data_IF_747935387704
#
_entry.id   IF_747935387704
#
_cell.length_a   1.000
_cell.length_b   1.000
_cell.length_c   1.000
_cell.angle_alpha   90.00
_cell.angle_beta   90.00
_cell.angle_gamma   90.00
#
_symmetry.space_group_name_H-M   'P 1'
#
loop_
_entity.id
_entity.type
_entity.pdbx_description
1 polymer ?
#
# COMPACT_ATOMS: atom_id res chain seq x y z
N UNK A 1 6.22 -16.09 29.85
CA UNK A 1 5.43 -15.57 28.40
C UNK A 1 4.96 -16.34 27.93
N UNK A 2 3.96 -16.44 26.85
CA UNK A 2 2.98 -17.39 27.18
C UNK A 2 2.65 -16.64 25.17
N UNK A 3 3.35 -17.38 24.14
CA UNK A 3 3.11 -17.26 22.75
C UNK A 3 1.54 -17.76 22.50
N UNK A 4 0.84 -16.74 22.28
CA UNK A 4 -0.64 -16.88 21.63
C UNK A 4 -0.86 -16.52 19.87
N UNK A 5 -0.57 -17.56 19.33
CA UNK A 5 -0.85 -17.63 17.95
C UNK A 5 -2.24 -17.50 17.47
N UNK A 6 -2.32 -16.19 17.58
CA UNK A 6 -3.63 -15.73 16.28
C UNK A 6 -3.52 -16.23 15.12
N UNK A 7 -4.87 -17.04 14.57
CA UNK A 7 -5.06 -17.45 13.19
C UNK A 7 -5.32 -16.60 12.48
N UNK A 8 -4.48 -15.40 11.57
CA UNK A 8 -4.94 -14.97 10.88
C UNK A 8 -5.38 -15.43 9.94
N UNK A 9 -6.74 -14.71 9.22
CA UNK A 9 -7.84 -15.21 8.59
C UNK A 9 -6.67 -14.84 6.60
N UNK A 10 -7.42 -15.17 5.70
CA UNK A 10 -6.86 -15.63 4.66
C UNK A 10 -6.64 -14.26 3.92
N UNK A 11 -7.39 -13.25 4.92
CA UNK A 11 -6.77 -11.70 4.17
C UNK A 11 -5.63 -11.30 4.30
N UNK A 12 -5.18 -11.76 5.69
CA UNK A 12 -3.64 -11.13 5.32
C UNK A 12 -2.59 -11.76 4.91
N UNK A 13 -2.79 -13.23 4.70
CA UNK A 13 -1.98 -13.94 3.52
C UNK A 13 -2.27 -13.46 2.03
N UNK A 14 -2.94 -12.82 1.83
CA UNK A 14 -3.52 -12.40 0.20
C UNK A 14 -2.60 -11.21 0.37
N UNK A 15 -2.85 -10.32 0.83
CA UNK A 15 -1.96 -8.62 1.33
C UNK A 15 -0.25 -9.20 1.39
N UNK A 16 0.39 -10.11 2.18
CA UNK A 16 1.49 -10.43 2.53
C UNK A 16 2.11 -10.60 1.39
N UNK A 17 1.11 -11.51 0.19
CA UNK A 17 2.06 -11.63 -1.21
C UNK A 17 1.52 -11.02 -2.76
N UNK A 18 0.81 -9.52 -2.41
CA UNK A 18 0.92 -8.53 -2.89
C UNK A 18 1.77 -7.50 -2.29
N UNK A 19 2.51 -7.46 -1.00
CA UNK A 19 3.49 -6.58 -1.41
C UNK A 19 4.97 -6.70 -2.24
N UNK A 20 5.52 -7.85 -2.24
CA UNK A 20 6.90 -8.02 -2.95
C UNK A 20 6.29 -7.56 -4.40
N UNK A 21 5.20 -7.77 -5.13
CA UNK A 21 4.59 -8.17 -6.15
C UNK A 21 4.75 -6.28 -6.72
N UNK A 22 4.16 -5.65 -6.07
CA UNK A 22 3.93 -4.12 -6.00
C UNK A 22 5.50 -3.40 -6.28
N UNK A 23 6.51 -3.90 -5.07
CA UNK A 23 7.96 -3.62 -4.96
C UNK A 23 8.61 -4.03 -6.16
N UNK A 24 8.64 -5.04 -6.91
CA UNK A 24 9.05 -5.36 -8.01
C UNK A 24 8.43 -4.69 -9.13
N UNK A 25 7.32 -4.40 -9.42
CA UNK A 25 6.50 -3.55 -10.72
C UNK A 25 6.62 -1.84 -10.47
N UNK A 26 7.26 -1.41 -9.23
CA UNK A 26 7.51 -0.24 -9.00
C UNK A 26 9.30 -0.17 -9.36
N UNK A 27 10.03 -1.23 -8.70
CA UNK A 27 11.42 -1.39 -9.23
C UNK A 27 11.36 -1.02 -10.97
N UNK A 28 10.58 -2.49 -11.42
CA UNK A 28 10.50 -2.71 -12.90
C UNK A 28 10.05 -1.55 -13.86
N UNK A 29 9.71 -0.69 -13.56
CA UNK A 29 9.03 0.62 -13.81
C UNK A 29 9.85 1.58 -13.93
N UNK A 30 10.83 1.97 -12.76
CA UNK A 30 11.60 2.45 -12.63
C UNK A 30 12.71 2.46 -13.69
N UNK A 31 12.81 0.57 -13.98
CA UNK A 31 14.15 0.67 -15.22
C UNK A 31 13.91 1.07 -16.28
N UNK A 32 12.69 0.97 -16.61
CA UNK A 32 11.85 1.85 -17.54
C UNK A 32 11.95 3.05 -17.83
N UNK A 33 11.56 3.95 -16.91
CA UNK A 33 11.26 5.08 -16.97
C UNK A 33 12.06 6.16 -17.31
N UNK A 34 13.28 6.16 -17.11
CA UNK A 34 14.35 7.20 -17.78
C UNK A 34 14.09 7.44 -19.22
N UNK A 35 13.95 6.33 -19.96
CA UNK A 35 13.32 6.21 -21.40
C UNK A 35 12.65 7.07 -22.24
N UNK A 36 12.08 8.06 -21.26
CA UNK A 36 10.89 8.37 -21.51
C UNK A 36 10.83 9.92 -21.12
N UNK A 37 10.59 10.66 -22.36
CA UNK A 37 10.79 12.12 -21.24
C UNK A 37 8.96 12.95 -21.21
N UNK A 38 8.36 11.43 -21.61
CA UNK A 38 6.72 12.29 -21.18
C UNK A 38 6.62 12.49 -19.61
N UNK A 39 7.45 12.32 -19.11
CA UNK A 39 7.58 12.37 -17.38
C UNK A 39 8.15 14.02 -16.91
N UNK A 40 8.01 14.63 -17.64
CA UNK A 40 9.20 15.92 -17.59
C UNK A 40 7.68 16.85 -17.91
N UNK A 41 7.78 17.73 -16.90
CA UNK A 41 6.47 19.00 -16.78
C UNK A 41 7.40 20.10 -17.41
N UNK A 42 6.46 21.03 -18.13
CA UNK A 42 7.00 21.70 -19.39
C UNK A 42 6.31 22.68 -19.05
N UNK A 43 6.46 23.99 -18.85
CA UNK A 43 6.26 25.23 -18.48
C UNK A 43 6.66 26.06 -19.69
N UNK A 44 5.53 26.57 -20.26
CA UNK A 44 5.98 27.95 -21.98
C UNK A 44 7.37 27.33 -22.39
N UNK A 45 7.35 25.79 -22.54
CA UNK A 45 8.26 24.92 -23.84
C UNK A 45 9.68 24.82 -22.97
N UNK A 46 9.62 25.31 -21.54
CA UNK A 46 10.84 25.08 -20.91
C UNK A 46 10.59 23.69 -19.90
N UNK A 47 11.59 23.17 -19.87
CA UNK A 47 11.31 21.56 -18.83
C UNK A 47 11.57 22.34 -17.64
N UNK A 48 10.56 22.32 -16.58
CA UNK A 48 10.11 22.93 -15.07
C UNK A 48 10.63 21.96 -14.26
N UNK A 49 10.03 20.70 -14.37
CA UNK A 49 10.66 19.23 -13.15
C UNK A 49 10.18 18.00 -14.14
N UNK A 50 11.21 17.75 -14.13
CA UNK A 50 11.72 16.01 -14.18
C UNK A 50 11.66 15.27 -12.83
N UNK A 51 10.60 14.61 -12.64
CA UNK A 51 10.16 13.16 -11.86
C UNK A 51 11.87 12.31 -12.32
N UNK A 52 12.23 11.88 -11.09
CA UNK A 52 13.38 10.62 -11.07
C UNK A 52 14.42 11.59 -11.85
N UNK A 53 15.26 12.12 -11.65
CA UNK A 53 16.57 13.07 -12.73
C UNK A 53 17.58 11.65 -12.79
N UNK A 54 18.86 12.21 -13.34
CA UNK A 54 19.60 10.98 -13.31
C UNK A 54 20.66 11.60 -11.99
N UNK A 55 20.52 12.11 -11.24
CA UNK A 55 21.13 12.07 -9.87
C UNK A 55 20.26 11.20 -8.94
N UNK A 56 18.96 11.07 -9.08
CA UNK A 56 18.04 10.03 -8.16
C UNK A 56 18.74 8.84 -8.88
N UNK A 57 18.85 8.51 -9.90
CA UNK A 57 19.29 6.99 -10.10
C UNK A 57 21.19 6.68 -9.50
N UNK A 58 21.36 7.44 -9.68
CA UNK A 58 22.88 7.66 -9.60
C UNK A 58 23.21 7.43 -7.89
N UNK A 59 22.20 8.15 -7.25
CA UNK A 59 21.74 8.20 -6.26
C UNK A 59 21.30 6.34 -5.45
N UNK A 60 20.71 5.63 -5.86
CA UNK A 60 19.87 4.63 -5.83
C UNK A 60 21.10 3.92 -6.60
N UNK A 61 21.84 3.74 -7.02
CA UNK A 61 22.38 2.97 -8.11
C UNK A 61 21.30 1.89 -9.18
N UNK A 62 20.52 2.63 -9.56
CA UNK A 62 19.58 1.76 -10.19
C UNK A 62 20.09 1.97 -12.01
N UNK A 63 20.58 1.16 -12.64
CA UNK A 63 20.73 1.02 -13.38
C UNK A 63 19.64 1.13 -14.82
N UNK A 64 20.30 1.92 -15.48
CA UNK A 64 19.40 2.50 -16.89
C UNK A 64 18.79 0.65 -17.80
N UNK A 65 18.41 0.02 -17.15
CA UNK A 65 18.39 -1.32 -18.03
C UNK A 65 16.48 -1.37 -18.53
N UNK A 66 16.44 -0.89 -19.71
CA UNK A 66 14.73 -0.58 -20.37
C UNK A 66 14.57 -2.48 -21.08
N UNK A 67 15.53 -2.80 -21.50
CA UNK A 67 15.21 -4.36 -21.82
C UNK A 67 14.66 -5.63 -21.06
N UNK A 68 15.56 -5.30 -19.38
CA UNK A 68 15.73 -6.08 -18.53
C UNK A 68 14.37 -5.23 -17.82
N UNK A 69 14.11 -4.09 -17.77
CA UNK A 69 12.99 -3.67 -16.82
C UNK A 69 11.89 -4.16 -17.09
N UNK A 70 11.57 -4.17 -18.78
CA UNK A 70 10.82 -4.30 -19.59
C UNK A 70 10.19 -5.75 -19.13
N UNK A 71 10.83 -6.65 -19.30
CA UNK A 71 10.81 -8.10 -18.84
C UNK A 71 10.57 -8.64 -17.70
N UNK A 72 10.99 -7.53 -16.72
CA UNK A 72 10.14 -7.84 -15.16
C UNK A 72 8.88 -7.53 -14.95
N UNK A 73 8.66 -6.24 -15.85
CA UNK A 73 7.53 -5.34 -15.55
C UNK A 73 6.86 -6.24 -16.61
N UNK A 74 6.58 -7.02 -17.59
CA UNK A 74 5.61 -7.69 -18.44
C UNK A 74 5.21 -9.01 -17.68
N UNK A 75 5.99 -9.56 -16.96
CA UNK A 75 6.19 -11.00 -16.30
C UNK A 75 5.46 -11.01 -14.69
N UNK A 76 5.63 -9.90 -14.03
CA UNK A 76 4.76 -9.49 -13.14
C UNK A 76 3.90 -8.90 -12.81
N UNK A 77 3.21 -8.07 -13.84
CA UNK A 77 1.89 -8.00 -14.44
C UNK A 77 0.89 -8.87 -14.51
N UNK A 78 1.17 -9.89 -14.48
CA UNK A 78 0.39 -11.15 -14.90
C UNK A 78 -0.13 -11.03 -12.92
N UNK A 79 1.16 -11.37 -12.51
CA UNK A 79 1.26 -11.86 -10.94
C UNK A 79 0.09 -10.66 -9.76
N UNK A 80 0.44 -9.43 -10.76
CA UNK A 80 -0.42 -8.14 -10.06
C UNK A 80 -1.79 -8.48 -10.29
N UNK A 81 -2.03 -8.66 -11.64
CA UNK A 81 -3.23 -9.13 -12.18
C UNK A 81 -4.34 -10.05 -11.74
N UNK A 82 -3.77 -11.19 -11.86
CA UNK A 82 -4.45 -12.66 -10.82
C UNK A 82 -4.50 -12.50 -9.57
N UNK A 83 -3.23 -12.20 -9.10
CA UNK A 83 -3.71 -11.74 -7.97
C UNK A 83 -4.49 -10.43 -7.41
N UNK A 84 -4.75 -9.78 -8.14
CA UNK A 84 -5.79 -8.95 -7.55
C UNK A 84 -7.03 -8.94 -8.32
N UNK A 85 -7.30 -10.17 -9.06
CA UNK A 85 -8.91 -10.56 -9.37
C UNK A 85 -8.99 -11.44 -8.41
N UNK A 86 -8.01 -12.42 -8.03
CA UNK A 86 -8.45 -13.47 -6.60
C UNK A 86 -8.83 -12.22 -5.24
N UNK A 87 -7.79 -10.91 -5.12
CA UNK A 87 -8.02 -10.53 -3.71
C UNK A 87 -10.02 -9.84 -3.92
N UNK A 88 -10.31 -9.11 -4.80
CA UNK A 88 -11.09 -8.26 -5.33
C UNK A 88 -12.36 -8.96 -5.67
N UNK A 89 -12.47 -10.32 -5.90
CA UNK A 89 -13.43 -11.42 -6.09
C UNK A 89 -13.68 -12.27 -4.60
N UNK A 90 -12.78 -12.04 -3.62
CA UNK A 90 -12.61 -12.98 -2.68
C UNK A 90 -13.54 -11.80 -1.70
N UNK A 91 -13.01 -10.62 -1.96
CA UNK A 91 -13.43 -9.35 -0.99
C UNK A 91 -15.16 -8.96 -1.34
N UNK A 92 -15.53 -9.39 -2.15
CA UNK A 92 -16.97 -9.45 -3.05
C UNK A 92 -17.88 -10.22 -2.83
N UNK A 93 -17.08 -11.64 -2.45
CA UNK A 93 -18.26 -13.05 -2.48
C UNK A 93 -18.11 -13.31 -0.81
N UNK A 94 -16.94 -13.02 0.24
CA UNK A 94 -17.05 -13.37 1.52
C UNK A 94 -17.94 -12.06 2.07
N UNK A 95 -18.29 -10.76 1.21
CA UNK A 95 -19.42 -10.03 1.56
C UNK A 95 -18.11 -8.77 2.51
N UNK A 96 -17.09 -8.83 2.60
CA UNK A 96 -15.79 -7.88 3.29
C UNK A 96 -15.72 -7.05 2.66
N UNK A 97 -16.28 -6.58 1.57
CA UNK A 97 -16.64 -5.31 0.79
C UNK A 97 -17.29 -4.07 1.63
N UNK A 98 -18.06 -4.79 2.34
CA UNK A 98 -19.30 -3.62 3.10
C UNK A 98 -18.24 -2.88 4.26
N UNK A 99 -17.46 -3.99 5.17
CA UNK A 99 -16.84 -3.47 6.06
C UNK A 99 -15.25 -2.22 5.74
N UNK A 100 -14.96 -2.82 4.22
CA UNK A 100 -13.83 -1.85 3.72
C UNK A 100 -14.53 -0.49 3.13
N UNK A 101 -15.63 -0.31 3.26
CA UNK A 101 -16.16 0.91 2.04
C UNK A 101 -16.19 1.80 2.89
N UNK A 102 -15.84 3.39 2.75
CA UNK A 102 -15.72 4.58 3.37
C UNK A 102 -16.99 4.94 3.55
N UNK A 103 -17.35 5.52 4.92
CA UNK A 103 -18.88 6.25 4.85
C UNK A 103 -18.51 7.63 4.65
N UNK A 104 -19.93 8.65 4.99
CA UNK A 104 -19.39 10.11 4.64
C UNK A 104 -18.43 10.39 5.64
N UNK A 105 -18.16 10.09 7.33
CA UNK A 105 -17.84 10.51 7.92
C UNK A 105 -16.50 9.55 8.17
N UNK A 106 -16.09 8.84 7.24
CA UNK A 106 -14.85 8.41 7.56
C UNK A 106 -13.61 9.12 7.41
N UNK A 107 -13.57 9.78 6.30
CA UNK A 107 -12.19 10.94 6.13
C UNK A 107 -12.19 11.88 7.40
N UNK A 108 -13.53 12.82 8.16
CA UNK A 108 -13.53 12.82 9.51
C UNK A 108 -12.62 12.29 10.42
N UNK A 109 -13.06 11.34 10.53
CA UNK A 109 -12.44 9.91 11.25
C UNK A 109 -11.07 9.75 10.86
N UNK A 110 -10.82 9.17 10.22
CA UNK A 110 -9.40 9.32 9.51
C UNK A 110 -8.24 10.15 9.80
N UNK A 111 -8.64 11.68 9.27
CA UNK A 111 -8.16 12.71 10.04
C UNK A 111 -7.40 12.84 11.90
N UNK A 112 -9.18 12.42 12.54
CA UNK A 112 -8.43 12.64 13.57
C UNK A 112 -7.80 10.93 14.18
N UNK A 113 -7.93 9.89 13.75
CA UNK A 113 -7.05 8.63 13.56
C UNK A 113 -5.47 9.04 13.35
N UNK A 114 -5.10 9.72 12.40
CA UNK A 114 -3.91 10.36 12.20
C UNK A 114 -3.40 11.64 13.34
N UNK A 115 -4.27 12.04 13.61
CA UNK A 115 -3.67 13.43 14.81
C UNK A 115 -3.64 12.50 16.02
N UNK A 116 -4.27 11.60 16.53
CA UNK A 116 -3.97 9.94 17.40
C UNK A 116 -2.99 9.70 17.51
N UNK A 117 -2.43 9.24 16.24
CA UNK A 117 -1.25 8.53 15.97
C UNK A 117 -0.01 9.15 15.71
N UNK A 118 0.14 10.48 15.57
CA UNK A 118 0.79 11.06 15.85
C UNK A 118 1.08 12.24 17.42
N UNK A 119 0.28 11.68 18.55
CA UNK A 119 -0.12 12.04 19.68
C UNK A 119 -0.39 13.35 19.93
N UNK A 120 -0.79 13.88 18.72
CA UNK A 120 -1.11 15.47 18.82
C UNK A 120 -2.95 15.40 19.56
N UNK A 121 -3.76 14.60 19.50
CA UNK A 121 -4.72 14.05 20.07
C UNK A 121 -4.78 12.69 20.94
N UNK A 122 -5.34 13.15 22.05
CA UNK A 122 -5.63 12.33 23.32
C UNK A 122 -6.56 11.02 22.83
N UNK A 123 -7.70 11.28 22.23
CA UNK A 123 -9.62 10.70 21.90
C UNK A 123 -9.12 10.06 20.80
N UNK A 124 -9.68 8.76 20.61
CA UNK A 124 -9.57 7.65 19.59
C UNK A 124 -11.61 8.01 19.19
N UNK A 125 -11.71 8.03 17.74
CA UNK A 125 -13.00 7.67 17.66
C UNK A 125 -13.29 6.39 17.71
N UNK A 126 -14.73 5.88 18.02
CA UNK A 126 -15.33 4.71 17.58
C UNK A 126 -14.66 3.73 16.99
N UNK A 127 -14.12 2.69 17.31
CA UNK A 127 -13.78 1.87 16.35
C UNK A 127 -14.32 0.55 16.22
N UNK A 128 -14.31 0.38 14.83
CA UNK A 128 -15.29 -1.15 14.49
C UNK A 128 -14.08 -2.01 14.21
N UNK A 129 -14.30 -2.84 12.70
CA UNK A 129 -12.79 -4.17 12.11
C UNK A 129 -12.22 -3.58 11.93
N UNK A 130 -12.32 -2.67 11.25
CA UNK A 130 -11.27 -1.87 10.51
C UNK A 130 -11.35 0.03 11.12
N UNK A 131 -10.78 0.87 11.40
CA UNK A 131 -10.49 2.15 11.65
C UNK A 131 -11.06 2.63 10.19
N UNK A 132 -10.94 3.87 10.43
CA UNK A 132 -11.49 4.94 9.17
C UNK A 132 -9.90 4.64 7.76
N UNK A 133 -9.33 5.17 8.99
CA UNK A 133 -7.84 5.28 7.97
C UNK A 133 -7.36 4.18 7.30
N UNK A 134 -7.65 2.58 7.90
CA UNK A 134 -7.59 1.64 7.07
C UNK A 134 -8.99 1.30 5.83
N UNK A 135 -10.01 1.97 6.30
CA UNK A 135 -11.19 1.63 5.68
C UNK A 135 -10.60 2.68 3.78
N UNK A 136 -10.16 3.57 4.28
CA UNK A 136 -10.00 4.32 3.47
C UNK A 136 -8.56 3.93 2.29
N UNK A 137 -7.66 3.79 2.93
CA UNK A 137 -6.61 3.06 2.78
C UNK A 137 -6.89 1.89 2.10
N UNK A 138 -7.51 0.72 2.58
CA UNK A 138 -8.03 -0.13 1.34
C UNK A 138 -8.89 -0.23 0.47
N UNK A 139 -9.72 0.67 0.39
CA UNK A 139 -10.45 1.12 -0.71
C UNK A 139 -9.48 1.80 -2.03
N UNK A 140 -8.52 2.75 -1.26
CA UNK A 140 -7.74 3.26 -2.13
C UNK A 140 -7.01 3.00 -2.86
N UNK A 141 -6.06 1.50 -2.08
CA UNK A 141 -5.61 0.39 -3.06
C UNK A 141 -5.92 -0.30 -3.60
N UNK A 142 -7.30 -0.83 -3.98
CA UNK A 142 -8.48 -1.61 -4.52
C UNK A 142 -8.40 -0.62 -5.94
N UNK A 143 -8.87 0.78 -5.76
CA UNK A 143 -8.83 1.77 -6.62
C UNK A 143 -8.10 1.92 -7.98
N UNK A 144 -6.34 2.12 -6.92
CA UNK A 144 -5.15 1.48 -7.77
C UNK A 144 -4.85 0.49 -8.23
N UNK A 145 -5.41 -0.63 -7.60
CA UNK A 145 -5.00 -1.62 -8.80
C UNK A 145 -6.08 -1.78 -10.10
N UNK A 146 -6.92 -1.53 -9.79
CA UNK A 146 -8.06 -1.74 -11.04
C UNK A 146 -7.24 -0.48 -12.11
N UNK A 147 -7.07 0.81 -11.80
CA UNK A 147 -6.38 1.82 -12.57
C UNK A 147 -5.12 1.30 -13.15
N UNK A 148 -4.61 0.75 -12.49
CA UNK A 148 -3.38 0.28 -12.47
C UNK A 148 -3.02 -0.79 -14.36
N UNK A 149 -4.11 -1.83 -13.83
CA UNK A 149 -4.53 -2.68 -14.67
C UNK A 149 -4.78 -2.70 -15.47
N UNK A 150 -6.14 -0.99 -15.79
CA UNK A 150 -7.01 -0.93 -17.36
C UNK A 150 -5.73 -0.18 -17.52
N UNK A 151 -4.59 1.14 -17.07
CA UNK A 151 -4.22 2.12 -17.47
C UNK A 151 -2.53 1.02 -18.34
N UNK A 152 -2.27 0.18 -17.75
CA UNK A 152 -1.31 -0.98 -17.56
C UNK A 152 -1.70 -1.84 -19.14
N UNK A 153 -3.21 -2.26 -19.21
CA UNK A 153 -3.30 -3.16 -20.39
C UNK A 153 -3.86 -2.00 -21.97
N UNK A 154 -3.88 -1.23 -21.78
CA UNK A 154 -3.84 0.54 -22.56
C UNK A 154 -2.75 1.06 -23.15
N UNK A 155 -1.18 0.31 -22.20
CA UNK A 155 0.15 0.39 -22.97
C UNK A 155 0.48 -0.72 -23.30
N UNK A 156 0.57 -1.56 -23.09
CA UNK A 156 0.79 -2.81 -22.83
C UNK A 156 0.14 -3.23 -24.40
N UNK A 157 -0.87 -3.32 -25.40
CA UNK A 157 -1.48 -3.94 -26.31
C UNK A 157 -2.45 -2.92 -26.66
N UNK A 158 -2.06 -1.39 -27.28
CA UNK A 158 -2.70 -0.56 -27.51
C UNK A 158 -3.21 -0.43 -28.76
N UNK A 159 -3.17 -1.39 -29.27
CA UNK A 159 -4.22 -1.60 -30.70
C UNK A 159 -5.16 -2.29 -30.48
N UNK A 160 -4.63 -3.80 -29.88
CA UNK A 160 -5.67 -4.98 -29.33
C UNK A 160 -6.68 -4.85 -28.36
N UNK A 161 -6.12 -3.44 -28.00
CA UNK A 161 -7.22 -3.16 -26.57
C UNK A 161 -7.76 -1.42 -27.11
N UNK A 162 -7.92 -1.16 -28.35
CA UNK A 162 -7.55 0.21 -28.68
C UNK A 162 -8.89 1.12 -28.05
N UNK A 163 -10.33 0.16 -27.55
CA UNK A 163 -11.20 0.71 -26.67
C UNK A 163 -10.70 0.58 -25.37
N UNK A 164 -9.85 0.70 -24.76
CA UNK A 164 -9.36 0.64 -23.27
C UNK A 164 -8.32 1.91 -23.38
N UNK A 165 -7.81 1.92 -24.30
CA UNK A 165 -6.49 3.13 -24.67
C UNK A 165 -7.59 4.11 -24.71
N UNK A 166 -8.84 4.57 -25.75
CA UNK A 166 -9.30 5.16 -25.88
C UNK A 166 -10.14 5.85 -24.42
N UNK A 167 -10.73 5.08 -23.81
CA UNK A 167 -11.11 5.34 -22.69
C UNK A 167 -10.33 5.68 -21.41
N UNK A 168 -9.16 5.53 -21.56
CA UNK A 168 -7.90 6.24 -20.75
C UNK A 168 -7.50 7.80 -21.25
N UNK A 169 -8.29 8.53 -22.59
CA UNK A 169 -7.85 9.23 -22.97
C UNK A 169 -6.71 9.45 -24.44
N UNK A 170 -6.63 8.06 -24.77
CA UNK A 170 -5.68 7.84 -25.69
C UNK A 170 -4.13 7.16 -25.30
N UNK A 171 -2.98 6.59 -25.98
CA UNK A 171 -1.91 5.94 -25.47
C UNK A 171 -0.90 7.00 -24.61
N UNK A 172 -0.77 8.37 -24.75
CA UNK A 172 -0.05 9.05 -23.91
C UNK A 172 -0.97 9.34 -22.55
N UNK A 173 -1.99 9.61 -22.42
CA UNK A 173 -2.76 10.02 -21.36
C UNK A 173 -2.55 9.00 -20.39
N UNK A 174 -2.64 7.51 -21.50
CA UNK A 174 -2.96 6.44 -20.25
C UNK A 174 -1.46 6.15 -19.49
N UNK A 175 -0.30 6.11 -20.32
CA UNK A 175 1.06 6.42 -19.61
C UNK A 175 1.14 7.44 -18.31
N UNK A 176 0.59 8.95 -18.62
CA UNK A 176 0.47 9.67 -17.81
C UNK A 176 -0.55 9.27 -16.60
N UNK A 177 -1.07 8.82 -16.55
CA UNK A 177 -1.87 8.10 -15.62
C UNK A 177 -1.74 6.75 -15.34
N UNK A 178 -0.81 6.31 -15.50
CA UNK A 178 -0.43 4.88 -15.29
C UNK A 178 0.45 5.41 -13.73
N UNK A 179 1.59 6.58 -14.52
CA UNK A 179 2.80 6.90 -13.71
C UNK A 179 2.20 7.97 -12.61
N UNK A 180 0.98 8.18 -12.69
CA UNK A 180 0.49 9.06 -11.70
C UNK A 180 0.29 8.21 -10.75
N UNK A 181 -0.45 7.19 -10.52
CA UNK A 181 -0.97 5.84 -9.94
C UNK A 181 0.15 4.72 -9.28
N UNK A 182 1.39 4.47 -10.06
CA UNK A 182 2.87 4.25 -9.24
C UNK A 182 3.11 5.42 -8.51
N UNK A 183 3.14 6.56 -8.48
CA UNK A 183 3.62 7.56 -7.23
C UNK A 183 2.86 7.72 -6.24
N UNK A 184 1.50 6.96 -6.66
CA UNK A 184 0.25 7.06 -5.50
C UNK A 184 0.61 5.83 -4.72
N UNK A 185 1.16 4.53 -5.06
CA UNK A 185 1.82 3.77 -4.65
C UNK A 185 2.55 3.75 -3.93
N UNK A 186 3.65 4.65 -4.04
CA UNK A 186 4.83 5.04 -3.73
C UNK A 186 4.41 5.82 -2.35
N UNK A 187 3.64 6.81 -2.44
CA UNK A 187 3.05 7.63 -1.35
C UNK A 187 2.59 6.54 -0.25
N UNK A 188 1.66 5.84 -0.74
CA UNK A 188 1.32 4.49 0.11
C UNK A 188 1.74 4.10 1.19
N UNK A 189 3.35 3.30 0.21
CA UNK A 189 3.84 3.01 0.94
C UNK A 189 4.70 3.32 2.12
N UNK A 190 4.91 4.69 1.38
CA UNK A 190 6.03 5.67 2.80
C UNK A 190 5.14 5.92 4.09
N UNK A 191 3.90 6.37 3.27
CA UNK A 191 2.65 6.26 4.54
C UNK A 191 2.21 5.02 5.60
N UNK A 192 2.54 3.73 5.20
CA UNK A 192 2.37 2.71 5.63
C UNK A 192 3.52 2.31 6.36
N UNK A 193 4.51 2.36 5.71
CA UNK A 193 5.98 2.11 6.22
C UNK A 193 6.34 2.78 8.00
N UNK A 194 5.60 4.28 7.44
CA UNK A 194 5.56 4.98 8.89
C UNK A 194 4.84 4.74 9.71
N UNK A 195 3.85 4.36 9.32
CA UNK A 195 2.13 3.69 10.32
C UNK A 195 2.92 2.44 11.38
N UNK A 196 3.10 1.83 10.12
CA UNK A 196 4.14 0.55 10.70
C UNK A 196 5.15 0.51 12.22
N UNK A 197 5.76 1.86 11.52
CA UNK A 197 6.82 2.23 13.06
C UNK A 197 6.30 2.63 14.35
N UNK A 198 5.55 3.53 13.95
CA UNK A 198 4.69 4.28 14.79
C UNK A 198 3.91 3.58 15.58
N UNK A 199 3.19 2.30 14.79
CA UNK A 199 2.20 1.80 15.75
C UNK A 199 3.25 0.25 16.80
N UNK A 200 4.57 0.57 16.36
CA UNK A 200 5.27 -0.39 17.60
C UNK A 200 5.96 -1.64 17.25
N UNK A 201 7.50 -2.29 17.56
CA UNK A 201 8.06 -3.58 17.29
C UNK A 201 6.83 -4.46 16.94
N UNK A 202 6.23 -4.62 18.59
CA UNK A 202 5.43 -5.96 18.66
C UNK A 202 3.80 -6.01 17.38
N UNK A 203 3.78 -5.20 16.95
CA UNK A 203 2.49 -5.10 15.68
C UNK A 203 3.63 -5.70 14.80
N UNK A 204 4.37 -4.86 14.20
CA UNK A 204 5.53 -5.48 13.27
C UNK A 204 6.04 -6.65 12.90
N UNK A 205 6.23 -7.09 14.73
CA UNK A 205 6.12 -8.35 14.09
C UNK A 205 5.25 -8.98 14.23
N UNK A 206 3.60 -8.82 14.67
CA UNK A 206 2.88 -9.78 14.69
C UNK A 206 1.97 -9.59 12.58
N UNK A 207 2.51 -8.76 12.29
CA UNK A 207 2.40 -8.43 10.82
C UNK A 207 3.04 -9.79 10.02
N UNK A 208 4.62 -9.75 9.99
CA UNK A 208 5.85 -10.43 9.69
C UNK A 208 5.57 -11.82 9.83
N UNK A 209 5.90 -11.82 11.60
CA UNK A 209 6.13 -13.75 11.67
C UNK A 209 4.51 -14.08 12.31
N UNK A 210 3.57 -13.40 12.38
CA UNK A 210 2.15 -13.98 12.55
C UNK A 210 1.89 -14.49 13.78
N UNK A 211 2.51 -13.90 14.48
CA UNK A 211 2.54 -13.82 16.31
C UNK A 211 2.59 -12.46 16.82
N UNK A 212 1.39 -12.03 18.02
CA UNK A 212 1.45 -11.29 19.08
C UNK A 212 2.26 -11.71 20.33
N UNK A 213 3.10 -11.55 20.85
CA UNK A 213 3.38 -11.47 22.43
C UNK A 213 2.99 -10.68 23.08
N UNK A 214 2.06 -11.02 23.59
CA UNK A 214 1.11 -10.31 25.18
C UNK A 214 1.73 -10.62 26.42
N UNK A 215 1.78 -9.66 27.08
CA UNK A 215 1.65 -9.53 28.31
C UNK A 215 0.76 -10.05 29.21
N UNK A 216 1.08 -11.06 30.17
CA UNK A 216 0.55 -12.43 30.94
C UNK A 216 -0.31 -11.48 31.88
N UNK A 217 -1.25 -10.64 31.83
CA UNK A 217 -1.83 -9.78 32.77
C UNK A 217 -1.96 -10.53 34.64
N UNK A 218 -1.78 -11.79 34.12
CA UNK A 218 -2.13 -12.79 35.41
C UNK A 218 -0.83 -12.05 36.30
N UNK A 219 0.29 -11.88 35.74
CA UNK A 219 1.38 -11.79 36.54
C UNK A 219 1.53 -10.63 37.38
N UNK A 220 1.27 -9.29 36.39
CA UNK A 220 0.85 -7.92 37.14
C UNK A 220 -0.44 -7.95 38.39
N UNK A 221 -0.98 -8.85 37.82
CA UNK A 221 -2.62 -9.04 39.33
C UNK A 221 -1.84 -9.36 40.64
N UNK A 222 -0.93 -10.74 39.88
CA UNK A 222 -0.25 -11.15 41.30
C UNK A 222 1.19 -10.31 42.16
N UNK A 223 1.33 -9.77 41.32
CA UNK A 223 2.18 -9.03 42.05
C UNK A 223 1.66 -7.23 42.67
N UNK A 224 0.79 -7.14 42.46
CA UNK A 224 -0.18 -6.28 42.83
C UNK A 224 -1.18 -6.61 43.88
N UNK A 225 -1.08 -7.93 43.88
CA UNK A 225 -1.66 -8.57 44.61
C UNK A 225 -0.75 -9.68 46.32
N UNK A 226 0.33 -9.16 46.90
CA UNK A 226 1.20 -9.45 47.58
C UNK A 226 0.85 -8.53 48.47
N UNK A 227 0.74 -8.22 49.59
CA UNK A 227 0.60 -7.70 50.72
C UNK A 227 1.81 -6.70 50.90
N UNK A 228 1.99 -5.78 51.25
CA UNK A 228 3.27 -4.92 51.51
C UNK A 228 3.28 -5.36 52.65
N UNK A 229 4.76 -6.28 53.26
CA UNK A 229 4.69 -6.69 54.53
C UNK A 229 5.13 -5.54 55.34
N UNK A 230 4.05 -5.27 56.25
CA UNK A 230 4.36 -4.42 57.22
C UNK A 230 5.18 -4.81 58.30
N UNK A 231 6.43 -5.38 58.25
CA UNK A 231 6.97 -5.77 59.14
C UNK A 231 8.77 -4.75 59.36
N UNK A 232 8.62 -3.06 59.72
CA UNK A 232 9.18 -2.90 60.51
C UNK A 232 9.31 -1.69 60.88
#
# INVERSE_FOLDING_TARGET
MKFIKEKHSLSHAGLTGYFPVITIMIWSGLLIYWANDVYTITIFGHPFFRFFPQGFYNLLHIPQRLAEGMAFHFLFMWFFTINGIIYVSYTFISGAWRDLMPNRNSFKEAWFVLLHDLHIRRTIPPQKKYNAAQRIAYTFIIIMGIGSAVTGLAIYKPVQFFWVTWLCGGYHFARILHFALTIGYVLFFIIHVVQVILAGWNNFRSVVAGFEVKQDDSIVQESNALPLNDNE
#
